data_IF_359392165757
#
_entry.id   IF_359392165757
#
_cell.length_a   1.000
_cell.length_b   1.000
_cell.length_c   1.000
_cell.angle_alpha   90.00
_cell.angle_beta   90.00
_cell.angle_gamma   90.00
#
_symmetry.space_group_name_H-M   'P 1'
#
loop_
_entity.id
_entity.type
_entity.pdbx_description
1 polymer ?
#
# COMPACT_ATOMS: atom_id res chain seq x y z
N UNK A 1 41.99 -20.54 -13.39
CA UNK A 1 41.55 -19.39 -12.77
C UNK A 1 42.42 -18.32 -13.64
N UNK A 2 42.17 -18.03 -14.62
CA UNK A 2 42.50 -16.98 -15.22
C UNK A 2 41.85 -15.43 -15.65
N UNK A 3 42.54 -14.17 -14.77
CA UNK A 3 42.03 -13.22 -14.67
C UNK A 3 42.77 -12.09 -15.44
N UNK A 4 42.50 -11.67 -16.80
CA UNK A 4 42.71 -10.77 -17.64
C UNK A 4 42.90 -9.59 -17.13
N UNK A 5 43.74 -8.66 -16.42
CA UNK A 5 44.19 -7.56 -16.05
C UNK A 5 43.46 -6.73 -17.31
N UNK A 6 43.15 -5.44 -17.48
CA UNK A 6 42.80 -4.46 -18.45
C UNK A 6 43.44 -3.29 -17.88
N UNK A 7 44.58 -3.20 -18.91
CA UNK A 7 45.20 -1.78 -18.34
C UNK A 7 44.65 -0.48 -19.06
N UNK A 8 44.13 0.77 -18.39
CA UNK A 8 43.28 1.73 -18.71
C UNK A 8 44.19 2.42 -19.66
N UNK A 9 44.12 2.87 -21.21
CA UNK A 9 44.95 3.63 -22.00
C UNK A 9 44.85 4.90 -21.70
N UNK A 10 45.27 5.47 -21.12
CA UNK A 10 45.25 7.24 -20.42
C UNK A 10 45.31 7.89 -22.21
N UNK A 11 44.47 7.78 -23.06
CA UNK A 11 44.36 8.95 -24.14
C UNK A 11 43.84 10.20 -23.77
N UNK A 12 44.51 11.41 -23.79
CA UNK A 12 43.46 12.66 -22.84
C UNK A 12 42.50 12.87 -24.18
N UNK A 13 41.29 12.91 -23.64
CA UNK A 13 39.70 13.48 -24.27
C UNK A 13 39.00 13.71 -23.40
N UNK A 14 38.01 14.78 -23.13
CA UNK A 14 37.17 15.52 -22.29
C UNK A 14 36.99 14.55 -21.78
N UNK A 15 36.66 14.58 -20.19
CA UNK A 15 35.75 13.83 -19.08
C UNK A 15 34.99 14.13 -19.64
N UNK A 16 33.60 13.83 -20.64
CA UNK A 16 32.20 13.87 -20.79
C UNK A 16 31.99 13.23 -19.38
N UNK A 17 31.52 14.25 -18.83
CA UNK A 17 30.16 13.73 -17.17
C UNK A 17 29.25 12.92 -17.81
N UNK A 18 29.22 11.96 -17.19
CA UNK A 18 28.07 10.72 -17.32
C UNK A 18 26.84 11.70 -18.03
N UNK A 19 26.30 11.64 -19.11
CA UNK A 19 25.24 12.10 -19.87
C UNK A 19 23.96 11.57 -19.13
N UNK A 20 22.60 12.57 -18.25
CA UNK A 20 21.93 11.98 -17.84
C UNK A 20 21.29 10.67 -17.98
N UNK A 21 20.92 9.77 -16.76
CA UNK A 21 20.47 8.69 -17.13
C UNK A 21 19.11 9.03 -17.56
N UNK A 22 18.23 8.83 -18.51
CA UNK A 22 17.20 9.14 -18.68
C UNK A 22 15.95 9.00 -17.76
N UNK A 23 15.22 9.59 -18.55
CA UNK A 23 13.30 9.07 -17.46
C UNK A 23 13.55 7.68 -16.63
N UNK A 24 13.78 7.52 -15.24
CA UNK A 24 13.59 6.06 -14.63
C UNK A 24 12.89 6.24 -13.94
N UNK A 25 11.53 5.15 -14.12
CA UNK A 25 10.25 4.68 -13.11
C UNK A 25 10.42 3.32 -12.41
N UNK A 26 10.37 3.35 -11.42
CA UNK A 26 9.76 2.09 -10.28
C UNK A 26 8.32 1.45 -11.08
N UNK A 27 8.68 0.68 -11.67
CA UNK A 27 7.29 0.09 -12.01
C UNK A 27 6.00 -0.33 -10.74
N UNK A 28 4.68 0.40 -10.81
CA UNK A 28 3.64 0.21 -9.15
C UNK A 28 3.00 -1.57 -9.70
N UNK A 29 2.89 -2.34 -9.36
CA UNK A 29 1.48 -2.85 -9.53
C UNK A 29 0.16 -2.75 -9.44
N UNK A 30 -0.62 -2.84 -10.00
CA UNK A 30 -2.41 -2.58 -9.87
C UNK A 30 -2.27 -2.55 -8.18
N UNK A 31 -3.10 -1.42 -7.93
CA UNK A 31 -3.75 -0.98 -7.15
C UNK A 31 -4.88 -1.62 -5.72
N UNK A 32 -5.44 -1.94 -5.12
CA UNK A 32 -6.61 -2.82 -4.18
C UNK A 32 -6.88 -1.34 -3.16
N UNK A 33 -8.84 -0.92 -3.48
CA UNK A 33 -9.05 -0.19 -2.73
C UNK A 33 -10.28 -0.78 -1.80
N UNK A 34 -9.96 -0.60 0.00
CA UNK A 34 -11.10 -1.71 0.41
C UNK A 34 -12.82 -0.60 0.17
N UNK A 35 -13.62 -1.72 0.43
CA UNK A 35 -14.78 -0.88 0.23
C UNK A 35 -15.31 -1.14 2.09
N UNK A 36 -16.24 -0.04 2.42
CA UNK A 36 -16.18 -0.09 4.04
C UNK A 36 -16.72 -1.29 4.54
N UNK A 37 -16.58 -1.70 5.88
CA UNK A 37 -17.41 -2.56 6.96
C UNK A 37 -17.76 -2.40 8.17
N UNK A 38 -19.01 -3.32 8.36
CA UNK A 38 -19.86 -2.95 9.75
C UNK A 38 -19.06 -3.80 10.13
N UNK A 39 -18.03 -3.45 11.56
CA UNK A 39 -17.92 -4.53 12.37
C UNK A 39 -18.73 -4.71 13.40
N UNK A 40 -19.58 -3.73 14.05
CA UNK A 40 -20.46 -4.17 15.28
C UNK A 40 -21.60 -5.25 14.63
N UNK A 41 -22.11 -5.62 13.31
CA UNK A 41 -22.88 -6.96 13.16
C UNK A 41 -21.95 -8.28 13.36
N UNK A 42 -20.77 -8.24 13.38
CA UNK A 42 -19.85 -9.50 13.22
C UNK A 42 -19.23 -9.60 14.10
N UNK A 43 -18.79 -8.43 15.44
CA UNK A 43 -17.83 -8.83 16.49
C UNK A 43 -18.39 -7.90 17.41
N UNK A 44 -19.29 -6.83 17.08
CA UNK A 44 -20.23 -6.18 18.50
C UNK A 44 -20.32 -7.10 19.31
N UNK A 45 -20.79 -8.51 19.72
CA UNK A 45 -21.36 -9.10 20.47
C UNK A 45 -20.04 -9.83 21.69
N UNK A 46 -18.46 -9.81 20.78
CA UNK A 46 -17.76 -10.99 21.52
C UNK A 46 -16.67 -9.67 21.86
N UNK A 47 -16.92 -8.43 21.64
CA UNK A 47 -15.70 -7.66 21.57
C UNK A 47 -15.98 -6.59 22.41
N UNK A 48 -15.25 -5.53 23.37
CA UNK A 48 -15.70 -4.62 23.91
C UNK A 48 -15.90 -3.80 22.92
N UNK A 49 -16.94 -2.70 23.25
CA UNK A 49 -17.54 -1.70 22.45
C UNK A 49 -16.15 -0.50 21.51
N UNK A 50 -14.97 -0.80 22.25
CA UNK A 50 -14.00 0.77 22.46
C UNK A 50 -13.63 -0.22 21.35
N UNK A 51 -13.14 -1.23 20.96
CA UNK A 51 -12.12 -2.37 20.32
C UNK A 51 -13.30 -1.94 19.00
N UNK A 52 -14.54 -2.39 18.93
CA UNK A 52 -15.10 -2.18 17.87
C UNK A 52 -15.26 -0.55 17.20
N UNK A 53 -15.26 -0.07 17.93
CA UNK A 53 -15.33 1.47 17.37
C UNK A 53 -13.77 1.72 16.79
N UNK A 54 -12.75 1.40 17.64
CA UNK A 54 -11.85 1.57 17.15
C UNK A 54 -11.42 0.74 15.25
N UNK A 55 -11.44 -0.39 15.33
CA UNK A 55 -11.91 -0.67 14.22
C UNK A 55 -12.11 -0.22 13.40
N UNK A 56 -13.81 -0.12 13.45
CA UNK A 56 -14.46 0.83 12.79
C UNK A 56 -13.24 2.43 12.15
N UNK A 57 -13.05 3.36 12.69
CA UNK A 57 -12.38 4.59 12.82
C UNK A 57 -11.44 4.32 12.03
N UNK A 58 -10.52 3.30 12.09
CA UNK A 58 -9.31 3.12 11.78
C UNK A 58 -9.43 2.74 10.43
N UNK A 59 -10.33 1.78 10.43
CA UNK A 59 -10.54 1.38 8.73
C UNK A 59 -11.60 2.06 7.79
N UNK A 60 -12.35 2.98 8.35
CA UNK A 60 -13.16 4.03 7.68
C UNK A 60 -11.65 5.16 7.56
N UNK A 61 -11.20 5.81 8.19
CA UNK A 61 -10.36 6.18 7.49
C UNK A 61 -9.77 5.80 6.35
N UNK A 62 -9.03 4.70 6.67
CA UNK A 62 -7.90 3.76 5.36
C UNK A 62 -8.76 3.86 3.99
N UNK A 63 -10.23 3.58 4.14
CA UNK A 63 -11.23 3.66 2.69
C UNK A 63 -11.08 5.01 2.73
N UNK A 64 -11.56 5.81 3.22
CA UNK A 64 -11.79 7.36 2.85
C UNK A 64 -10.58 7.80 2.08
N UNK A 65 -9.37 8.10 2.68
CA UNK A 65 -7.78 8.12 2.33
C UNK A 65 -7.69 7.48 0.76
N UNK A 66 -7.99 6.35 0.80
CA UNK A 66 -7.17 5.02 -0.19
C UNK A 66 -8.10 5.73 -1.53
N UNK A 67 -9.40 5.95 -0.99
CA UNK A 67 -10.34 6.31 -2.41
C UNK A 67 -9.94 7.53 -3.49
N UNK A 68 -9.81 8.62 -2.16
CA UNK A 68 -8.63 9.91 -2.72
C UNK A 68 -7.58 9.70 -3.24
N UNK A 69 -6.61 9.09 -2.81
CA UNK A 69 -5.49 8.96 -3.27
C UNK A 69 -5.78 7.81 -4.97
N UNK A 70 -6.42 7.12 -4.42
CA UNK A 70 -6.39 5.88 -5.93
C UNK A 70 -6.55 6.11 -7.19
N UNK A 71 -7.52 7.00 -7.35
CA UNK A 71 -7.33 7.55 -9.29
C UNK A 71 -5.92 8.45 -9.29
N UNK A 72 -5.61 9.04 -8.55
CA UNK A 72 -4.05 9.45 -8.35
C UNK A 72 -2.83 8.69 -8.85
N UNK A 73 -2.97 7.42 -7.51
CA UNK A 73 -1.35 7.09 -7.97
C UNK A 73 -1.67 5.95 -9.40
N UNK A 74 -2.81 5.64 -10.04
CA UNK A 74 -2.88 4.91 -10.97
C UNK A 74 -2.73 5.81 -12.65
N UNK A 75 -2.87 7.06 -12.18
CA UNK A 75 -2.47 8.34 -13.37
C UNK A 75 -1.64 9.04 -12.97
N UNK A 76 -0.47 8.84 -14.12
CA UNK A 76 0.43 9.63 -13.71
C UNK A 76 0.81 11.00 -14.69
N UNK A 77 -0.32 12.31 -13.84
CA UNK A 77 -0.96 13.00 -14.60
C UNK A 77 -0.86 13.99 -13.36
N UNK A 78 0.25 15.08 -12.87
CA UNK A 78 0.73 15.93 -12.33
C UNK A 78 0.40 16.16 -10.93
N UNK A 79 1.59 15.20 -9.93
CA UNK A 79 1.08 15.65 -9.15
C UNK A 79 0.93 17.13 -8.25
N UNK A 80 0.35 17.01 -7.85
CA UNK A 80 0.47 18.90 -6.62
C UNK A 80 1.33 18.51 -5.78
N UNK A 81 1.80 19.75 -5.41
CA UNK A 81 2.92 19.82 -4.24
C UNK A 81 2.65 18.88 -2.68
N UNK A 82 1.31 18.60 -2.35
CA UNK A 82 0.72 17.87 -1.69
C UNK A 82 0.36 16.76 -1.21
N UNK A 83 0.78 15.64 -2.34
CA UNK A 83 0.46 14.09 -2.65
C UNK A 83 1.42 13.23 -2.02
N UNK A 84 2.69 13.90 -1.62
CA UNK A 84 3.45 13.40 -0.59
C UNK A 84 3.07 13.26 0.61
N UNK A 85 2.07 14.37 1.29
CA UNK A 85 2.02 14.46 3.05
C UNK A 85 0.54 13.17 3.03
N UNK A 86 -0.60 13.44 1.75
CA UNK A 86 -1.34 12.51 1.91
C UNK A 86 -1.31 10.94 1.80
N UNK A 87 -0.12 10.40 1.19
CA UNK A 87 0.47 9.11 1.01
C UNK A 87 1.12 9.00 1.88
N UNK A 88 2.11 10.00 2.79
CA UNK A 88 2.21 9.47 4.17
C UNK A 88 1.23 9.14 5.44
N UNK A 89 0.60 10.04 5.26
CA UNK A 89 -1.04 9.63 6.35
C UNK A 89 -1.50 8.68 6.12
N UNK A 90 -1.55 7.95 4.56
CA UNK A 90 -2.61 6.69 4.17
C UNK A 90 -1.80 5.45 4.94
N UNK A 91 -0.23 5.75 4.70
CA UNK A 91 0.80 4.74 4.96
C UNK A 91 0.52 4.13 7.00
N UNK A 92 0.82 5.78 7.28
CA UNK A 92 0.68 5.76 9.24
C UNK A 92 -1.17 5.06 9.34
N UNK A 93 -2.13 5.41 8.91
CA UNK A 93 -3.37 5.03 8.82
C UNK A 93 -3.01 3.34 8.98
N UNK A 94 -2.54 3.04 7.39
CA UNK A 94 -2.59 1.53 7.42
C UNK A 94 -1.33 1.10 8.93
N UNK A 95 -0.48 1.41 9.09
CA UNK A 95 0.26 1.10 9.92
C UNK A 95 -0.23 1.32 11.61
N UNK A 96 -1.29 2.19 11.91
CA UNK A 96 -2.02 2.01 13.45
C UNK A 96 -3.18 0.93 13.00
N UNK A 97 -3.32 0.91 11.96
CA UNK A 97 -4.31 -0.44 11.85
C UNK A 97 -4.28 -2.17 11.97
N UNK A 98 -2.96 -2.12 11.32
CA UNK A 98 -2.26 -3.75 11.47
C UNK A 98 -2.24 -4.65 13.11
N UNK A 99 -2.03 -3.47 14.23
CA UNK A 99 -1.53 -4.37 15.21
C UNK A 99 -3.10 -4.77 15.67
N UNK A 100 -3.90 -4.27 15.15
CA UNK A 100 -5.41 -4.47 15.94
C UNK A 100 -5.98 -6.03 15.54
N UNK A 101 -5.83 -5.69 13.80
CA UNK A 101 -5.94 -6.92 13.31
C UNK A 101 -5.21 -8.17 13.37
N UNK A 102 -3.99 -7.73 13.44
CA UNK A 102 -3.08 -9.24 14.01
C UNK A 102 -3.67 -9.47 16.01
N UNK A 103 -3.84 -8.55 16.18
CA UNK A 103 -4.96 -9.12 17.84
C UNK A 103 -6.44 -9.98 16.86
N UNK A 104 -6.68 -9.69 16.09
CA UNK A 104 -7.75 -10.92 15.58
C UNK A 104 -7.92 -12.12 15.59
N UNK A 105 -6.31 -12.53 15.35
CA UNK A 105 -5.77 -14.06 14.54
C UNK A 105 -5.13 -14.12 15.55
N UNK A 106 -5.05 -13.55 16.98
CA UNK A 106 -4.23 -14.39 18.07
C UNK A 106 -4.74 -15.37 19.09
N UNK A 107 -3.75 -16.78 18.75
CA UNK A 107 -4.11 -17.66 19.60
C UNK A 107 -5.11 -18.59 18.58
N UNK A 108 -5.54 -18.81 16.90
CA UNK A 108 -6.44 -18.89 15.97
C UNK A 108 -7.74 -18.87 16.60
N UNK A 109 -8.27 -17.64 17.19
CA UNK A 109 -9.30 -16.90 17.59
C UNK A 109 -10.55 -17.37 16.16
N UNK A 110 -11.53 -17.87 16.32
CA UNK A 110 -12.59 -17.92 15.72
C UNK A 110 -13.48 -16.77 14.99
N UNK A 111 -12.99 -15.53 15.83
CA UNK A 111 -12.79 -14.13 14.97
C UNK A 111 -12.22 -13.89 13.55
N UNK A 112 -11.28 -14.23 13.49
CA UNK A 112 -10.46 -14.48 12.24
C UNK A 112 -11.48 -14.63 11.35
N UNK A 113 -12.63 -15.41 11.12
CA UNK A 113 -13.37 -15.85 9.91
C UNK A 113 -14.82 -15.28 10.19
N UNK A 114 -14.94 -14.31 11.32
CA UNK A 114 -16.06 -13.76 11.37
C UNK A 114 -16.99 -12.43 10.32
N UNK A 115 -15.61 -11.78 9.64
CA UNK A 115 -15.79 -10.50 8.95
C UNK A 115 -15.36 -10.54 7.42
N UNK A 116 -16.93 -10.34 7.19
CA UNK A 116 -16.45 -10.54 5.74
C UNK A 116 -15.33 -9.02 4.50
N UNK A 117 -14.29 -9.04 4.41
CA UNK A 117 -13.69 -8.18 4.36
C UNK A 117 -13.86 -8.21 2.30
N UNK A 118 -13.71 -7.08 1.44
CA UNK A 118 -13.85 -6.36 0.47
C UNK A 118 -13.43 -6.10 -0.17
N UNK A 119 -12.32 -6.25 -1.00
CA UNK A 119 -11.14 -4.98 -1.56
C UNK A 119 -11.64 -5.02 -3.11
N UNK A 120 -11.98 -3.76 -4.32
CA UNK A 120 -11.77 -3.48 -5.21
C UNK A 120 -10.44 -2.99 -6.39
N UNK A 121 -10.41 -4.08 -7.13
CA UNK A 121 -9.02 -4.12 -7.94
C UNK A 121 -9.65 -2.39 -8.89
N UNK A 122 -8.45 -2.05 -9.35
CA UNK A 122 -8.76 -0.09 -9.40
C UNK A 122 -8.35 -0.48 -11.13
N UNK A 123 -7.64 -1.79 -11.73
CA UNK A 123 -6.89 -1.83 -12.89
C UNK A 123 -8.24 -2.56 -13.59
N UNK A 124 -9.09 -3.50 -13.09
CA UNK A 124 -10.12 -4.08 -13.39
C UNK A 124 -11.10 -3.77 -12.20
N UNK A 125 -11.88 -2.94 -12.73
CA UNK A 125 -13.36 -2.59 -11.98
C UNK A 125 -14.15 -3.09 -11.50
N UNK A 126 -14.51 -4.49 -12.33
CA UNK A 126 -15.91 -5.18 -12.18
C UNK A 126 -15.50 -6.29 -11.23
N UNK A 127 -13.63 -6.44 -10.79
CA UNK A 127 -13.49 -7.30 -10.03
C UNK A 127 -13.63 -7.04 -8.60
N UNK A 128 -14.61 -7.10 -7.84
CA UNK A 128 -14.16 -7.60 -6.09
C UNK A 128 -13.98 -8.54 -5.92
N UNK A 129 -12.89 -8.75 -5.17
CA UNK A 129 -12.59 -9.51 -4.25
C UNK A 129 -13.05 -9.67 -2.77
N UNK A 130 -13.94 -10.60 -2.12
CA UNK A 130 -14.84 -10.38 -1.24
C UNK A 130 -14.06 -12.05 0.10
N UNK A 131 -13.46 -11.69 1.14
CA UNK A 131 -13.21 -13.06 1.76
C UNK A 131 -13.34 -12.66 3.52
N UNK A 132 -13.82 -13.64 4.12
CA UNK A 132 -14.52 -13.68 5.09
C UNK A 132 -13.22 -14.33 5.99
N UNK A 133 -11.94 -13.45 5.97
CA UNK A 133 -10.47 -13.92 6.63
C UNK A 133 -9.99 -12.97 7.14
N UNK A 134 -9.69 -12.81 8.26
CA UNK A 134 -8.71 -11.31 8.62
C UNK A 134 -7.18 -11.72 7.81
N UNK A 135 -6.46 -12.71 7.93
CA UNK A 135 -5.35 -13.05 7.22
C UNK A 135 -5.51 -12.28 5.53
N UNK A 136 -6.38 -12.33 5.40
CA UNK A 136 -6.68 -11.66 4.11
C UNK A 136 -6.47 -10.45 3.63
N UNK A 137 -7.39 -9.78 5.27
CA UNK A 137 -7.23 -8.01 4.93
C UNK A 137 -6.00 -7.41 5.19
N UNK A 138 -5.20 -8.37 6.59
CA UNK A 138 -3.32 -7.84 6.35
C UNK A 138 -2.96 -8.24 5.33
N UNK A 139 -3.07 -9.51 4.61
CA UNK A 139 -2.39 -9.18 3.10
C UNK A 139 -2.55 -8.02 2.34
N UNK A 140 -4.22 -7.78 2.31
CA UNK A 140 -4.40 -6.49 1.08
C UNK A 140 -4.06 -5.16 1.79
N UNK A 141 -3.99 -5.06 3.48
CA UNK A 141 -3.13 -3.98 3.90
C UNK A 141 -1.69 -3.64 3.17
N UNK A 142 -0.95 -4.81 3.24
CA UNK A 142 0.16 -5.07 2.92
C UNK A 142 0.55 -4.50 2.14
N UNK A 143 -0.49 -5.23 1.01
CA UNK A 143 0.11 -5.12 -0.26
C UNK A 143 -0.23 -3.87 -0.74
N UNK A 144 -1.28 -2.74 -0.26
CA UNK A 144 -1.35 -1.56 -0.52
C UNK A 144 -0.65 -0.45 0.44
N UNK A 145 0.40 -0.98 1.44
CA UNK A 145 1.48 -0.26 2.01
C UNK A 145 2.21 -0.26 1.11
N UNK A 146 2.99 -1.48 0.43
CA UNK A 146 4.09 -1.97 -0.44
C UNK A 146 3.86 -0.94 -1.83
N UNK A 147 2.60 -0.92 -1.97
CA UNK A 147 2.16 -0.36 -3.58
C UNK A 147 2.17 1.57 -2.96
N UNK A 148 1.78 2.10 -1.95
CA UNK A 148 2.12 3.50 -2.03
C UNK A 148 3.53 3.79 -2.16
N UNK A 149 4.50 2.94 -1.49
CA UNK A 149 6.07 3.02 -1.49
C UNK A 149 6.49 3.14 -2.61
N UNK A 150 6.51 1.84 -3.25
CA UNK A 150 6.69 2.11 -4.80
C UNK A 150 6.16 3.41 -5.60
N UNK A 151 4.88 4.18 -4.95
CA UNK A 151 4.23 5.12 -5.87
C UNK A 151 5.40 6.63 -5.31
N UNK A 152 5.62 6.58 -4.10
CA UNK A 152 6.58 7.55 -3.46
C UNK A 152 7.95 7.27 -3.66
N UNK A 153 8.48 5.88 -4.34
CA UNK A 153 9.47 6.19 -4.97
C UNK A 153 9.68 6.59 -6.61
N UNK A 154 8.65 6.69 -7.21
CA UNK A 154 8.24 7.20 -8.30
C UNK A 154 8.01 9.01 -8.27
N UNK A 155 7.87 9.27 -6.90
CA UNK A 155 7.91 10.87 -6.49
C UNK A 155 9.09 11.46 -6.55
N UNK A 156 10.08 10.54 -6.17
CA UNK A 156 11.40 10.87 -5.61
C UNK A 156 12.37 11.21 -6.71
N UNK A 157 12.38 10.30 -8.12
CA UNK A 157 12.60 9.74 -9.17
C UNK A 157 12.52 10.90 -9.88
N UNK A 158 11.03 11.22 -10.03
CA UNK A 158 10.66 12.41 -11.26
C UNK A 158 10.47 13.99 -11.03
#
# INVERSE_FOLDING_TARGET
MGCFASTPKDAGGNRRKPTSIGDVSVYVPGLRIPKPVEFSESLGDQLPKTLVERLTALRTRIVVMANQEGPTITRTRRKTQHGGSTLADLHQALEDYLPVLLGLTKDGSQLQFKVQFIWVNQEDEEEETAMANVWYEILSVLHLMAMLQMSQANLLLL
#
